data_IF_879331325750
#
_entry.id   IF_879331325750
#
_cell.length_a   1.000
_cell.length_b   1.000
_cell.length_c   1.000
_cell.angle_alpha   90.00
_cell.angle_beta   90.00
_cell.angle_gamma   90.00
#
_symmetry.space_group_name_H-M   'P 1'
#
loop_
_entity.id
_entity.type
_entity.pdbx_description
1 polymer ?
#
# COMPACT_ATOMS: atom_id res chain seq x y z
N UNK A 1 -48.78 8.29 26.41
CA UNK A 1 -49.31 7.14 27.44
C UNK A 1 -48.63 5.82 26.85
N UNK A 2 -47.78 5.24 26.88
CA UNK A 2 -47.00 4.20 27.21
C UNK A 2 -45.39 3.92 25.69
N UNK A 3 -44.75 4.10 26.88
CA UNK A 3 -43.40 3.90 25.87
C UNK A 3 -43.08 2.44 25.52
N UNK A 4 -42.46 2.13 24.40
CA UNK A 4 -41.34 1.36 23.76
C UNK A 4 -40.04 1.64 23.50
N UNK A 5 -39.31 1.61 24.03
CA UNK A 5 -37.78 2.11 23.01
C UNK A 5 -37.69 0.53 23.31
N UNK A 6 -36.67 -0.27 22.21
CA UNK A 6 -36.51 -1.55 22.43
C UNK A 6 -35.35 -0.92 21.35
N UNK A 7 -34.15 -1.32 22.40
CA UNK A 7 -32.65 -1.35 22.52
C UNK A 7 -32.16 -2.86 22.02
N UNK A 8 -31.42 -3.36 21.23
CA UNK A 8 -30.97 -4.31 20.42
C UNK A 8 -29.70 -4.16 20.35
N UNK A 9 -28.90 -4.44 21.13
CA UNK A 9 -27.32 -4.61 21.75
C UNK A 9 -26.92 -6.03 21.07
N UNK A 10 -26.65 -6.13 19.91
CA UNK A 10 -26.32 -7.09 19.65
C UNK A 10 -24.31 -6.95 19.97
N UNK A 11 -23.94 -7.33 21.36
CA UNK A 11 -22.72 -7.67 21.60
C UNK A 11 -22.14 -8.84 21.07
N UNK A 12 -21.58 -8.88 20.33
CA UNK A 12 -21.13 -10.20 19.49
C UNK A 12 -19.84 -10.71 20.54
N UNK A 13 -20.73 -11.77 20.61
CA UNK A 13 -20.00 -12.78 21.84
C UNK A 13 -19.08 -13.29 21.50
N UNK A 14 -17.59 -12.72 20.77
CA UNK A 14 -16.33 -13.15 20.59
C UNK A 14 -15.51 -13.59 21.66
N UNK A 15 -15.72 -14.67 22.36
CA UNK A 15 -15.01 -15.01 23.44
C UNK A 15 -14.46 -15.75 22.21
N UNK A 16 -12.85 -15.03 21.87
CA UNK A 16 -11.57 -15.31 21.39
C UNK A 16 -10.86 -15.72 22.66
N UNK A 17 -11.14 -17.36 22.55
CA UNK A 17 -10.44 -18.01 23.87
C UNK A 17 -8.81 -17.99 23.76
N UNK A 18 -8.52 -16.74 24.14
CA UNK A 18 -6.75 -16.12 24.08
C UNK A 18 -6.18 -17.21 25.35
N UNK A 19 -6.49 -18.32 24.71
CA UNK A 19 -5.33 -19.76 25.48
C UNK A 19 -3.90 -20.05 24.87
N UNK A 20 -3.41 -19.38 24.45
CA UNK A 20 -1.86 -19.23 23.60
C UNK A 20 -0.60 -18.96 23.89
N UNK A 21 -0.87 -18.59 25.07
CA UNK A 21 0.81 -17.34 25.56
C UNK A 21 1.72 -18.46 26.62
N UNK A 22 2.30 -19.95 25.81
CA UNK A 22 2.75 -20.76 26.43
C UNK A 22 4.11 -21.48 24.92
N UNK A 23 4.64 -20.62 24.60
CA UNK A 23 5.83 -21.21 23.66
C UNK A 23 6.33 -20.25 23.18
N UNK A 24 6.80 -18.66 23.85
CA UNK A 24 7.21 -17.49 23.17
C UNK A 24 8.81 -17.55 22.90
N UNK A 25 9.65 -18.22 23.73
CA UNK A 25 11.16 -18.39 23.71
C UNK A 25 11.75 -19.41 23.18
N UNK A 26 11.10 -20.56 22.70
CA UNK A 26 11.17 -21.25 21.83
C UNK A 26 11.13 -21.09 20.28
N UNK A 27 10.17 -20.64 19.77
CA UNK A 27 10.03 -20.03 18.44
C UNK A 27 11.50 -19.39 18.20
N UNK A 28 11.79 -18.39 18.89
CA UNK A 28 12.23 -16.57 18.67
C UNK A 28 13.69 -17.89 18.08
N UNK A 29 14.45 -18.73 19.26
CA UNK A 29 15.56 -19.58 18.92
C UNK A 29 15.57 -20.47 17.53
N UNK A 30 14.94 -20.89 17.02
CA UNK A 30 14.24 -21.39 15.89
C UNK A 30 14.54 -20.70 14.74
N UNK A 31 13.50 -19.98 14.41
CA UNK A 31 13.70 -19.01 13.78
C UNK A 31 14.50 -17.99 13.31
N UNK A 32 15.16 -17.52 14.17
CA UNK A 32 16.55 -17.19 13.95
C UNK A 32 17.81 -18.69 13.23
N UNK A 33 17.99 -19.46 13.72
CA UNK A 33 18.41 -20.64 12.92
C UNK A 33 18.45 -20.60 11.57
N UNK A 34 16.81 -20.38 11.35
CA UNK A 34 16.05 -20.93 9.72
C UNK A 34 16.49 -19.65 9.22
N UNK A 35 16.52 -18.01 9.54
CA UNK A 35 16.91 -17.12 9.10
C UNK A 35 18.23 -16.83 8.73
N UNK A 36 19.15 -17.23 9.53
CA UNK A 36 20.67 -17.18 9.74
C UNK A 36 20.97 -18.64 8.32
N UNK A 37 20.05 -19.52 8.00
CA UNK A 37 20.45 -20.52 6.86
C UNK A 37 20.39 -19.88 5.33
N UNK A 38 18.91 -19.10 5.58
CA UNK A 38 18.11 -18.90 4.34
C UNK A 38 19.10 -17.81 4.13
N UNK A 39 19.34 -16.95 4.70
CA UNK A 39 20.82 -15.71 4.58
C UNK A 39 22.03 -15.93 3.88
N UNK A 40 22.22 -17.68 4.24
CA UNK A 40 23.56 -17.63 3.56
C UNK A 40 23.52 -18.95 2.42
N UNK A 41 22.14 -19.35 2.37
CA UNK A 41 21.55 -19.78 0.93
C UNK A 41 21.36 -19.19 -0.22
N UNK A 42 20.52 -17.58 0.58
CA UNK A 42 19.99 -17.10 -0.65
C UNK A 42 21.35 -15.77 -1.75
N UNK A 43 20.93 -15.41 -2.24
CA UNK A 43 21.32 -14.09 -2.47
C UNK A 43 22.12 -12.93 -1.69
N UNK A 44 21.66 -12.90 -0.70
CA UNK A 44 21.53 -12.31 0.70
C UNK A 44 23.04 -12.53 1.31
N UNK A 45 23.57 -13.79 1.02
CA UNK A 45 25.03 -14.05 1.45
C UNK A 45 25.97 -13.15 1.56
N UNK A 46 25.83 -12.27 0.42
CA UNK A 46 27.31 -11.67 0.33
C UNK A 46 26.87 -10.27 0.61
N UNK A 47 25.96 -9.59 1.37
CA UNK A 47 25.40 -8.42 2.20
C UNK A 47 25.67 -8.33 3.34
N UNK A 48 26.84 -7.10 3.63
CA UNK A 48 27.50 -6.93 4.45
C UNK A 48 26.37 -6.50 5.95
N UNK A 49 25.23 -6.16 5.04
CA UNK A 49 23.91 -5.75 5.95
C UNK A 49 22.47 -5.84 5.29
N UNK A 50 21.38 -6.57 6.08
CA UNK A 50 20.05 -6.79 5.31
C UNK A 50 19.49 -5.61 5.91
N UNK A 51 18.55 -5.05 5.31
CA UNK A 51 17.52 -4.33 5.80
C UNK A 51 16.76 -5.02 6.64
N UNK A 52 16.41 -4.27 7.52
CA UNK A 52 15.15 -4.91 8.54
C UNK A 52 14.17 -5.16 8.18
N UNK A 53 13.58 -4.81 7.28
CA UNK A 53 12.00 -4.71 6.60
C UNK A 53 12.19 -6.43 5.39
N UNK A 54 13.73 -6.98 4.70
CA UNK A 54 13.61 -8.00 4.06
C UNK A 54 14.20 -9.22 5.60
N UNK A 55 14.79 -8.70 6.46
CA UNK A 55 14.73 -10.20 7.59
C UNK A 55 13.13 -10.42 8.07
N UNK A 56 12.35 -9.10 8.03
CA UNK A 56 11.26 -9.11 8.77
C UNK A 56 10.20 -10.37 7.72
N UNK A 57 10.41 -10.02 5.93
CA UNK A 57 9.64 -10.70 5.19
C UNK A 57 10.14 -11.65 5.07
N UNK A 58 11.55 -12.20 5.21
CA UNK A 58 12.21 -13.67 5.46
C UNK A 58 11.71 -14.57 6.57
N UNK A 59 11.42 -13.79 7.70
CA UNK A 59 11.12 -14.26 8.54
C UNK A 59 9.33 -14.29 8.91
N UNK A 60 8.25 -14.08 8.44
CA UNK A 60 7.34 -14.36 7.89
C UNK A 60 7.00 -15.63 7.06
N UNK A 61 8.04 -15.17 5.78
CA UNK A 61 8.00 -16.50 5.15
C UNK A 61 8.49 -17.56 5.72
N UNK A 62 9.37 -17.50 6.47
CA UNK A 62 9.73 -19.47 6.93
C UNK A 62 8.52 -19.30 7.99
N UNK A 63 7.56 -18.56 8.21
CA UNK A 63 6.42 -19.00 9.82
C UNK A 63 5.39 -19.58 8.40
N UNK A 64 5.48 -18.95 7.12
CA UNK A 64 4.11 -19.18 6.58
C UNK A 64 4.25 -20.81 5.65
N UNK A 65 5.75 -21.05 5.67
CA UNK A 65 6.18 -22.26 5.11
C UNK A 65 6.06 -23.37 6.32
N UNK A 66 6.20 -23.09 7.16
CA UNK A 66 6.37 -24.08 8.35
C UNK A 66 4.62 -24.13 8.61
N UNK A 67 3.83 -23.57 8.77
CA UNK A 67 2.82 -23.49 9.47
C UNK A 67 1.96 -24.41 7.73
N UNK A 68 2.11 -24.50 6.27
CA UNK A 68 1.58 -25.07 5.63
C UNK A 68 2.32 -26.78 5.20
N UNK A 69 3.57 -26.73 6.23
CA UNK A 69 3.89 -28.05 6.18
C UNK A 69 3.66 -29.42 7.10
N UNK A 70 3.09 -28.26 8.00
CA UNK A 70 2.20 -29.56 9.41
C UNK A 70 3.17 -29.99 10.10
N UNK A 71 4.49 -29.11 10.44
CA UNK A 71 5.53 -29.32 11.32
C UNK A 71 6.34 -30.84 10.94
N UNK A 72 6.87 -30.94 9.68
CA UNK A 72 7.60 -31.39 9.16
C UNK A 72 9.50 -31.07 9.56
N UNK A 73 10.18 -31.88 10.25
CA UNK A 73 11.27 -31.54 11.37
C UNK A 73 12.04 -31.61 10.07
N UNK A 74 11.57 -31.53 8.59
CA UNK A 74 12.56 -31.41 7.73
C UNK A 74 12.87 -29.56 7.19
N UNK A 75 13.82 -29.20 8.18
CA UNK A 75 14.70 -27.78 8.59
C UNK A 75 15.00 -27.29 6.72
N UNK A 76 16.00 -28.12 5.98
CA UNK A 76 16.36 -27.88 4.88
C UNK A 76 15.58 -28.16 3.90
N UNK A 77 14.52 -28.70 3.34
CA UNK A 77 13.53 -28.50 3.05
C UNK A 77 13.13 -27.15 3.11
N UNK A 78 12.61 -26.85 4.26
CA UNK A 78 11.78 -25.11 4.72
C UNK A 78 12.71 -24.05 3.99
N UNK A 79 14.24 -24.03 4.15
CA UNK A 79 14.98 -23.50 3.95
C UNK A 79 15.07 -23.47 1.86
N UNK A 80 15.20 -24.44 1.82
CA UNK A 80 15.32 -24.23 0.56
C UNK A 80 13.99 -23.99 -0.69
N UNK A 81 12.58 -24.33 0.14
CA UNK A 81 11.37 -23.81 0.05
C UNK A 81 11.29 -22.01 0.12
N UNK A 82 11.96 -21.44 1.24
CA UNK A 82 11.81 -20.12 0.98
C UNK A 82 12.78 -19.30 0.41
N UNK A 83 14.13 -20.06 0.26
CA UNK A 83 15.07 -19.36 -0.83
C UNK A 83 14.52 -19.31 -2.34
N UNK A 84 13.75 -20.74 -2.76
CA UNK A 84 13.06 -20.70 -4.23
C UNK A 84 11.56 -19.43 -4.13
N UNK A 85 11.05 -19.12 -3.17
CA UNK A 85 10.16 -17.83 -2.84
C UNK A 85 10.80 -16.74 -3.00
N UNK A 86 11.67 -16.71 -2.48
CA UNK A 86 12.33 -15.30 -2.40
C UNK A 86 12.69 -14.93 -3.81
N UNK A 87 13.27 -15.65 -4.54
CA UNK A 87 13.85 -15.70 -5.60
C UNK A 87 12.84 -15.40 -7.05
N UNK A 88 11.63 -16.07 -6.73
CA UNK A 88 10.67 -15.99 -7.66
C UNK A 88 9.82 -14.18 -7.01
N UNK A 89 10.23 -13.75 -6.07
CA UNK A 89 9.55 -12.41 -5.52
C UNK A 89 10.65 -11.55 -6.45
N UNK A 90 12.05 -11.49 -6.67
CA UNK A 90 12.58 -11.19 -7.36
C UNK A 90 12.17 -11.10 -8.68
N UNK A 91 12.08 -12.01 -9.59
CA UNK A 91 11.33 -12.13 -10.73
C UNK A 91 9.70 -11.27 -11.35
N UNK A 92 9.59 -10.70 -10.38
CA UNK A 92 8.40 -9.68 -11.26
C UNK A 92 8.80 -8.87 -11.80
N UNK A 93 8.77 -9.11 -13.17
CA UNK A 93 8.69 -8.27 -14.28
C UNK A 93 8.79 -7.02 -14.09
N UNK A 94 10.05 -6.20 -14.34
CA UNK A 94 9.60 -4.28 -14.19
C UNK A 94 8.98 -3.76 -14.52
N UNK A 95 8.30 -4.60 -15.73
CA UNK A 95 6.86 -4.23 -16.86
C UNK A 95 5.96 -4.05 -16.06
N UNK A 96 5.61 -4.91 -14.93
CA UNK A 96 4.34 -5.08 -14.03
C UNK A 96 3.92 -4.44 -13.03
N UNK A 97 4.89 -3.81 -12.18
CA UNK A 97 5.06 -2.61 -11.43
C UNK A 97 5.02 -1.28 -12.28
N UNK A 98 5.87 -0.81 -13.18
CA UNK A 98 5.67 -0.18 -14.08
C UNK A 98 4.52 0.14 -14.73
N UNK A 99 3.85 -1.20 -15.02
CA UNK A 99 2.69 -0.94 -15.61
C UNK A 99 1.41 -0.50 -14.83
N UNK A 100 1.39 -0.98 -13.55
CA UNK A 100 0.52 -0.21 -12.97
C UNK A 100 0.84 1.03 -11.98
N UNK A 101 2.17 1.86 -11.97
CA UNK A 101 2.32 2.95 -11.66
C UNK A 101 1.68 3.79 -12.81
N UNK A 102 2.14 3.24 -13.66
CA UNK A 102 1.87 4.09 -15.81
C UNK A 102 0.29 4.49 -15.49
N UNK A 103 -0.50 3.46 -15.22
CA UNK A 103 -1.72 3.57 -15.16
C UNK A 103 -2.60 4.56 -14.44
N UNK A 104 -1.93 4.16 -13.10
CA UNK A 104 -2.24 5.24 -11.82
C UNK A 104 -2.12 6.65 -12.12
N UNK A 105 -0.77 6.86 -12.84
CA UNK A 105 -0.55 8.54 -12.77
C UNK A 105 -1.03 8.74 -13.75
N UNK A 106 -1.37 8.02 -15.28
CA UNK A 106 -2.03 8.76 -16.06
C UNK A 106 -3.73 8.94 -16.37
N UNK A 107 -4.09 7.99 -14.82
CA UNK A 107 -5.71 8.25 -14.86
C UNK A 107 -6.03 9.79 -13.70
N UNK A 108 -4.60 10.25 -13.37
CA UNK A 108 -4.71 11.09 -12.47
C UNK A 108 -4.65 12.27 -13.37
N UNK A 109 -3.67 12.26 -14.17
CA UNK A 109 -3.63 13.29 -15.38
C UNK A 109 -4.55 13.94 -15.83
N UNK A 110 -5.14 12.67 -16.48
CA UNK A 110 -6.47 12.92 -17.52
C UNK A 110 -7.64 13.50 -16.85
N UNK A 111 -7.55 13.40 -15.20
CA UNK A 111 -8.61 13.48 -14.06
C UNK A 111 -8.55 15.68 -13.67
N UNK A 112 -7.47 15.42 -13.79
CA UNK A 112 -6.68 17.35 -13.96
C UNK A 112 -7.14 17.92 -15.20
N UNK A 113 -6.69 17.29 -15.86
CA UNK A 113 -6.99 18.30 -17.28
C UNK A 113 -8.16 17.98 -18.10
N UNK A 114 -9.14 17.32 -17.50
CA UNK A 114 -10.35 17.46 -18.20
C UNK A 114 -11.30 18.66 -17.47
N UNK A 115 -11.13 18.70 -15.77
CA UNK A 115 -11.19 19.44 -15.18
C UNK A 115 -11.41 20.84 -15.16
N UNK A 116 -10.32 20.96 -15.35
CA UNK A 116 -9.63 22.65 -15.37
C UNK A 116 -10.10 23.17 -16.72
N UNK A 117 -10.07 22.65 -17.56
CA UNK A 117 -10.58 23.53 -19.33
C UNK A 117 -12.04 24.05 -19.21
N UNK A 118 -13.17 23.61 -18.47
CA UNK A 118 -14.40 24.63 -18.47
C UNK A 118 -14.04 25.75 -17.41
N UNK A 119 -13.15 25.22 -16.54
CA UNK A 119 -13.06 26.52 -15.42
C UNK A 119 -12.18 27.63 -15.94
N UNK A 120 -11.05 27.12 -16.97
CA UNK A 120 -10.14 27.98 -17.42
C UNK A 120 -11.53 29.11 -18.85
N UNK A 121 -11.98 28.29 -19.07
CA UNK A 121 -12.46 29.34 -20.07
C UNK A 121 -13.64 29.83 -19.45
N UNK A 122 -14.26 29.70 -18.34
CA UNK A 122 -15.18 30.42 -17.45
C UNK A 122 -14.63 31.67 -16.81
N UNK A 123 -13.78 31.22 -16.31
CA UNK A 123 -12.46 32.56 -16.16
C UNK A 123 -12.20 33.38 -16.63
N UNK A 124 -11.41 32.31 -18.10
CA UNK A 124 -11.31 34.15 -19.46
C UNK A 124 -12.40 34.75 -19.64
N UNK A 125 -13.60 34.18 -19.52
CA UNK A 125 -14.54 35.16 -20.18
C UNK A 125 -15.17 36.26 -19.33
N UNK A 126 -15.17 35.78 -18.06
CA UNK A 126 -15.33 36.52 -16.98
C UNK A 126 -13.94 37.90 -17.13
N UNK A 127 -12.73 37.62 -17.18
CA UNK A 127 -11.93 38.46 -17.34
C UNK A 127 -12.31 39.67 -18.65
N UNK A 128 -12.67 38.78 -19.65
CA UNK A 128 -12.67 39.71 -20.73
C UNK A 128 -13.88 40.65 -20.82
N UNK A 129 -15.09 40.46 -19.78
CA UNK A 129 -16.19 40.86 -19.56
C UNK A 129 -15.38 42.29 -18.98
N UNK A 130 -14.80 41.72 -18.23
CA UNK A 130 -14.18 42.94 -17.21
C UNK A 130 -13.35 44.05 -17.54
N UNK A 131 -12.55 43.36 -18.49
CA UNK A 131 -12.16 44.27 -19.43
C UNK A 131 -12.69 45.46 -19.98
N UNK A 132 -13.49 44.47 -20.85
CA UNK A 132 -14.36 45.05 -21.80
C UNK A 132 -15.33 46.58 -21.32
N UNK A 133 -15.67 45.78 -20.13
CA UNK A 133 -16.92 46.89 -19.06
C UNK A 133 -15.83 48.21 -18.87
N UNK A 134 -14.58 47.86 -18.86
CA UNK A 134 -13.89 49.33 -18.04
C UNK A 134 -13.33 49.69 -19.60
N UNK A 135 -13.02 49.35 -20.41
CA UNK A 135 -12.70 49.98 -21.76
C UNK A 135 -13.82 51.07 -21.97
N UNK A 136 -15.33 50.24 -22.43
CA UNK A 136 -16.17 51.17 -22.21
C UNK A 136 -16.58 52.45 -21.16
N UNK A 137 -16.05 51.76 -20.37
CA UNK A 137 -16.60 52.93 -19.25
C UNK A 137 -15.83 54.20 -20.11
N UNK A 138 -14.40 54.01 -19.99
CA UNK A 138 -13.53 55.04 -20.55
C UNK A 138 -13.97 55.59 -21.54
N UNK A 139 -13.87 54.99 -22.76
CA UNK A 139 -14.68 55.62 -24.25
C UNK A 139 -15.97 56.51 -23.95
N UNK A 140 -16.94 56.06 -22.76
CA UNK A 140 -17.98 56.70 -22.62
C UNK A 140 -17.53 58.17 -22.26
N UNK A 141 -16.38 58.03 -21.07
CA UNK A 141 -15.73 59.44 -20.17
C UNK A 141 -15.13 60.26 -21.16
N UNK A 142 -14.44 59.43 -22.22
CA UNK A 142 -14.06 60.53 -22.98
C UNK A 142 -15.32 61.25 -24.00
N UNK A 143 -16.22 60.69 -24.57
CA UNK A 143 -17.17 61.13 -25.66
C UNK A 143 -18.26 61.91 -25.03
N UNK A 144 -18.23 62.21 -23.41
CA UNK A 144 -19.17 63.19 -22.94
C UNK A 144 -18.63 64.75 -22.37
N UNK A 145 -17.26 65.34 -23.25
CA UNK A 145 -16.26 66.13 -23.27
C UNK A 145 -16.80 66.86 -24.36
#
# INVERSE_FOLDING_TARGET
MLEQEEDDDDTDNDTIDLEEEEDSEHYESSVDGFLKQVVSQSDYHNHRRIPEDMKRLMTDLIAEEEREQNWSDDREGVVKRVCRRLESWKEVESNTIDMMVEQDIRKQLDGWKRNDQEQIGETALEIELAIFGLLMEELSEELVV
#
